data_IF_119568918368
#
_entry.id   IF_119568918368
#
_cell.length_a   1.000
_cell.length_b   1.000
_cell.length_c   1.000
_cell.angle_alpha   90.00
_cell.angle_beta   90.00
_cell.angle_gamma   90.00
#
_symmetry.space_group_name_H-M   'P 1'
#
loop_
_entity.id
_entity.type
_entity.pdbx_description
1 polymer ?
#
# COMPACT_ATOMS: atom_id res chain seq x y z
N UNK A 1 16.68 -40.22 -71.11
CA UNK A 1 15.30 -38.91 -71.23
C UNK A 1 15.23 -37.71 -71.14
N UNK A 2 14.57 -36.97 -71.52
CA UNK A 2 14.68 -36.06 -72.18
C UNK A 2 14.09 -34.21 -70.80
N UNK A 3 15.23 -33.25 -71.00
CA UNK A 3 15.28 -32.42 -71.66
C UNK A 3 14.07 -31.29 -72.27
N UNK A 4 14.22 -30.08 -71.53
CA UNK A 4 13.65 -28.88 -72.03
C UNK A 4 14.35 -27.76 -71.36
N UNK A 5 14.80 -26.89 -72.41
CA UNK A 5 15.77 -25.60 -72.25
C UNK A 5 14.54 -24.41 -72.67
N UNK A 6 15.39 -22.83 -71.83
CA UNK A 6 15.66 -22.20 -72.22
C UNK A 6 14.47 -21.19 -72.65
N UNK A 7 14.58 -19.96 -71.90
CA UNK A 7 13.48 -18.77 -72.51
C UNK A 7 14.29 -17.40 -71.95
N UNK A 8 15.16 -16.67 -71.82
CA UNK A 8 15.54 -15.59 -71.66
C UNK A 8 15.43 -14.15 -72.85
N UNK A 9 14.53 -12.95 -72.15
CA UNK A 9 14.42 -12.25 -73.35
C UNK A 9 15.16 -10.53 -72.52
N UNK A 10 15.26 -9.79 -72.58
CA UNK A 10 16.25 -8.63 -72.18
C UNK A 10 15.38 -7.31 -72.75
N UNK A 11 15.43 -6.53 -72.24
CA UNK A 11 15.48 -4.71 -71.98
C UNK A 11 14.36 -4.46 -72.33
N UNK A 12 14.11 -3.52 -71.41
CA UNK A 12 13.57 -2.07 -71.98
C UNK A 12 13.95 -0.86 -71.17
N UNK A 13 14.93 0.01 -70.78
CA UNK A 13 15.33 1.28 -69.71
C UNK A 13 13.94 2.32 -70.77
N UNK A 14 13.43 2.68 -69.52
CA UNK A 14 12.51 4.26 -69.94
C UNK A 14 13.06 5.55 -68.79
N UNK A 15 13.36 6.39 -68.83
CA UNK A 15 14.34 7.24 -68.31
C UNK A 15 13.88 8.26 -67.92
N UNK A 16 13.38 9.48 -68.01
CA UNK A 16 12.20 10.49 -67.16
C UNK A 16 11.80 11.23 -66.19
N UNK A 17 11.71 11.95 -65.67
CA UNK A 17 12.20 13.05 -65.29
C UNK A 17 11.95 13.89 -63.64
N UNK A 18 12.99 14.37 -63.49
CA UNK A 18 12.86 15.42 -62.47
C UNK A 18 11.86 16.26 -62.28
N UNK A 19 11.59 16.69 -61.42
CA UNK A 19 10.97 18.03 -60.07
C UNK A 19 11.57 18.52 -58.89
N UNK A 20 12.45 18.95 -58.86
CA UNK A 20 12.66 19.84 -57.52
C UNK A 20 11.55 20.71 -57.21
N UNK A 21 11.17 21.04 -55.89
CA UNK A 21 11.08 22.74 -55.75
C UNK A 21 11.53 22.42 -54.27
N UNK A 22 13.15 23.39 -54.14
CA UNK A 22 13.38 24.65 -53.09
C UNK A 22 12.88 25.73 -52.95
N UNK A 23 11.76 26.11 -51.78
CA UNK A 23 11.66 27.26 -51.16
C UNK A 23 12.10 27.39 -49.65
N UNK A 24 12.86 28.45 -49.71
CA UNK A 24 13.45 28.73 -48.15
C UNK A 24 13.09 30.17 -47.71
N UNK A 25 13.64 30.55 -46.84
CA UNK A 25 13.66 31.76 -46.37
C UNK A 25 12.42 32.41 -45.60
N UNK A 26 12.23 33.29 -44.18
CA UNK A 26 13.15 33.56 -43.55
C UNK A 26 12.26 34.11 -42.10
N UNK A 27 13.27 34.51 -40.96
CA UNK A 27 13.07 35.51 -40.04
C UNK A 27 11.96 35.24 -38.88
N UNK A 28 12.58 35.26 -37.54
CA UNK A 28 11.30 35.69 -36.41
C UNK A 28 11.35 37.40 -36.48
N UNK A 29 10.55 37.70 -35.52
CA UNK A 29 11.25 38.44 -34.20
C UNK A 29 10.42 38.57 -33.35
N UNK A 30 10.84 38.76 -31.87
CA UNK A 30 10.28 38.79 -30.79
C UNK A 30 9.27 39.88 -30.54
N UNK A 31 8.20 39.52 -29.89
CA UNK A 31 8.16 40.76 -28.91
C UNK A 31 6.69 40.11 -27.83
N UNK A 32 7.10 40.80 -26.47
CA UNK A 32 6.20 41.10 -25.24
C UNK A 32 5.26 39.88 -24.53
N UNK A 33 5.60 39.69 -23.44
CA UNK A 33 4.86 40.01 -22.28
C UNK A 33 3.66 40.67 -22.17
N UNK A 34 2.55 39.66 -21.83
CA UNK A 34 1.18 39.66 -20.99
C UNK A 34 0.95 39.25 -19.86
N UNK A 35 1.44 39.29 -18.55
CA UNK A 35 0.90 38.67 -17.59
C UNK A 35 -0.72 39.32 -17.52
N UNK A 36 -1.69 37.95 -16.84
CA UNK A 36 -3.23 38.42 -16.37
C UNK A 36 -3.22 37.30 -15.69
N UNK A 37 -4.61 36.88 -15.00
CA UNK A 37 -4.59 37.14 -13.74
C UNK A 37 -5.40 35.98 -13.35
N UNK A 38 -4.87 35.67 -11.94
CA UNK A 38 -5.79 34.75 -11.05
C UNK A 38 -7.22 34.91 -10.69
N UNK A 39 -8.11 34.21 -11.30
CA UNK A 39 -9.62 34.34 -11.00
C UNK A 39 -10.28 33.13 -9.77
N UNK A 40 -10.39 34.23 -9.08
CA UNK A 40 -10.89 33.73 -7.97
C UNK A 40 -12.46 33.19 -7.83
N UNK A 41 -12.78 32.00 -7.58
CA UNK A 41 -13.89 31.54 -7.92
C UNK A 41 -15.30 31.94 -6.80
N UNK A 42 -15.78 32.65 -7.27
CA UNK A 42 -17.04 32.93 -6.13
C UNK A 42 -18.23 32.08 -5.84
N UNK A 43 -18.23 31.50 -4.44
CA UNK A 43 -19.61 30.89 -4.18
C UNK A 43 -20.76 32.13 -4.40
N UNK A 44 -22.19 31.14 -5.19
CA UNK A 44 -23.01 31.95 -5.05
C UNK A 44 -23.82 30.76 -4.88
N UNK A 45 -24.59 31.09 -3.57
CA UNK A 45 -25.94 30.22 -3.15
C UNK A 45 -27.00 30.35 -3.89
N UNK A 46 -27.55 29.27 -3.89
CA UNK A 46 -29.15 29.39 -4.30
C UNK A 46 -30.01 27.71 -3.55
N UNK A 47 -31.02 28.09 -2.74
CA UNK A 47 -32.15 26.92 -2.98
C UNK A 47 -31.91 26.15 -1.01
N UNK A 48 -32.59 26.74 -0.62
CA UNK A 48 -32.79 25.88 0.70
C UNK A 48 -33.99 24.65 0.60
N UNK A 49 -33.65 24.15 1.57
CA UNK A 49 -35.04 22.36 1.88
C UNK A 49 -34.44 22.27 3.18
N UNK A 50 -35.37 22.89 3.75
CA UNK A 50 -35.73 22.77 5.99
C UNK A 50 -36.23 21.42 5.56
N UNK A 51 -35.04 20.48 6.83
CA UNK A 51 -36.12 19.71 7.69
C UNK A 51 -35.03 19.51 8.97
N UNK A 52 -35.79 20.26 10.20
CA UNK A 52 -34.53 20.20 11.34
C UNK A 52 -34.73 19.26 12.03
N UNK A 53 -33.94 18.97 13.10
CA UNK A 53 -34.15 17.90 14.30
C UNK A 53 -34.38 19.01 15.96
N UNK A 54 -35.53 18.72 16.48
CA UNK A 54 -36.40 18.95 17.60
C UNK A 54 -35.14 18.90 18.62
N UNK A 55 -35.61 20.35 19.37
CA UNK A 55 -34.61 21.04 20.81
C UNK A 55 -35.85 20.55 21.37
N UNK A 56 -34.97 19.94 22.62
CA UNK A 56 -35.61 19.94 24.14
C UNK A 56 -34.93 20.99 24.61
N UNK A 57 -35.59 22.19 25.55
CA UNK A 57 -35.40 22.87 26.35
C UNK A 57 -35.86 22.63 27.67
N UNK A 58 -34.97 22.69 28.67
CA UNK A 58 -34.93 23.03 30.33
C UNK A 58 -34.02 24.03 30.33
N UNK A 59 -34.49 24.80 30.98
CA UNK A 59 -34.15 25.97 31.64
C UNK A 59 -33.76 25.22 32.77
N UNK A 60 -32.96 26.91 33.73
CA UNK A 60 -32.49 26.90 34.73
C UNK A 60 -31.08 27.32 35.40
N UNK A 61 -31.11 28.33 35.19
CA UNK A 61 -29.99 29.50 36.05
C UNK A 61 -31.03 30.10 37.47
N UNK A 62 -30.05 30.70 38.16
CA UNK A 62 -29.07 31.07 38.66
C UNK A 62 -28.31 31.82 39.81
N UNK A 63 -27.26 32.34 39.72
CA UNK A 63 -26.45 32.65 40.30
C UNK A 63 -25.69 32.52 41.52
N UNK A 64 -24.17 33.09 41.51
CA UNK A 64 -23.07 33.72 41.91
C UNK A 64 -22.61 33.14 43.47
N UNK A 65 -21.70 33.09 44.04
CA UNK A 65 -20.38 34.48 44.37
C UNK A 65 -19.02 33.94 44.03
N UNK A 66 -18.29 35.00 44.46
CA UNK A 66 -16.48 34.91 44.76
C UNK A 66 -16.47 34.64 46.12
N UNK A 67 -15.07 34.02 46.48
CA UNK A 67 -14.10 34.68 47.66
C UNK A 67 -13.09 33.25 47.47
N UNK A 68 -11.88 34.03 46.97
CA UNK A 68 -10.50 34.69 48.25
C UNK A 68 -9.67 33.28 48.89
N UNK A 69 -8.31 33.24 48.50
CA UNK A 69 -7.62 32.48 48.83
C UNK A 69 -7.67 33.30 50.55
N UNK A 70 -6.35 32.43 51.34
CA UNK A 70 -5.21 32.87 51.83
C UNK A 70 -4.00 31.77 51.70
N UNK A 71 -2.96 32.75 51.56
CA UNK A 71 -1.43 31.69 51.62
C UNK A 71 -1.76 31.35 53.40
N UNK A 72 -0.28 30.32 53.46
CA UNK A 72 0.38 30.39 54.13
C UNK A 72 1.82 29.62 53.94
N UNK A 73 2.91 30.02 54.60
CA UNK A 73 4.23 30.00 54.03
C UNK A 73 4.38 28.83 55.15
N UNK A 74 5.89 28.20 55.14
CA UNK A 74 6.69 27.65 56.30
C UNK A 74 8.02 27.11 55.68
N UNK A 75 9.23 27.91 55.38
CA UNK A 75 10.46 27.54 54.91
C UNK A 75 11.05 26.95 56.83
N UNK A 76 11.82 26.02 56.23
CA UNK A 76 12.78 25.82 57.36
C UNK A 76 13.99 24.95 57.14
N UNK A 77 15.40 25.27 57.16
CA UNK A 77 16.46 24.36 56.46
C UNK A 77 17.45 23.73 57.50
N UNK A 78 18.06 22.56 56.88
CA UNK A 78 19.10 22.12 57.92
C UNK A 78 19.71 20.91 56.67
N UNK A 79 20.94 20.89 56.47
CA UNK A 79 22.48 21.04 56.46
C UNK A 79 22.77 19.89 57.32
N UNK A 80 24.42 18.99 56.84
CA UNK A 80 25.04 17.86 57.27
C UNK A 80 24.45 16.47 57.36
N UNK A 81 25.36 15.75 56.50
CA UNK A 81 27.06 15.57 56.82
C UNK A 81 27.62 14.65 55.51
N UNK A 82 29.00 15.22 55.42
CA UNK A 82 29.97 14.36 55.03
C UNK A 82 29.87 12.27 54.76
N UNK A 83 30.50 12.60 53.20
CA UNK A 83 30.56 10.58 52.76
C UNK A 83 31.53 10.30 54.05
N UNK A 84 31.59 8.85 53.09
CA UNK A 84 33.13 8.70 52.27
C UNK A 84 32.77 7.71 50.93
N UNK A 85 33.62 7.98 50.15
CA UNK A 85 34.33 7.04 49.46
C UNK A 85 34.90 5.49 49.75
N UNK A 86 35.30 4.93 48.89
CA UNK A 86 34.73 3.32 48.49
C UNK A 86 34.99 2.11 49.15
N UNK A 87 34.72 1.30 49.22
CA UNK A 87 34.74 -0.23 48.94
C UNK A 87 34.69 -0.80 47.37
N UNK A 88 35.89 -1.16 46.80
CA UNK A 88 35.85 -2.07 46.02
C UNK A 88 35.33 -3.78 46.48
N UNK A 89 34.75 -4.53 45.42
CA UNK A 89 35.06 -5.94 45.37
C UNK A 89 34.30 -6.27 44.00
N UNK A 90 34.29 -6.53 42.92
CA UNK A 90 35.48 -8.16 42.94
C UNK A 90 34.48 -8.87 42.27
N UNK A 91 34.61 -9.26 40.86
CA UNK A 91 34.25 -10.39 40.19
C UNK A 91 33.86 -12.03 40.70
N UNK A 92 33.33 -12.31 41.08
CA UNK A 92 32.53 -13.62 40.68
C UNK A 92 31.86 -13.88 39.74
N UNK A 93 32.20 -15.15 39.14
CA UNK A 93 31.46 -15.44 37.86
C UNK A 93 30.83 -16.58 38.54
N UNK A 94 29.96 -16.61 38.64
CA UNK A 94 29.03 -17.77 38.63
C UNK A 94 28.13 -18.41 37.27
N UNK A 95 29.08 -19.22 36.57
CA UNK A 95 28.26 -19.41 35.17
C UNK A 95 26.93 -20.31 35.68
N UNK A 96 25.43 -19.72 35.13
CA UNK A 96 24.58 -20.95 35.20
C UNK A 96 24.58 -21.44 34.35
N UNK A 97 24.30 -22.83 33.92
CA UNK A 97 23.64 -23.43 32.97
C UNK A 97 22.55 -22.75 32.58
N UNK A 98 21.84 -22.78 31.08
CA UNK A 98 20.40 -22.50 30.53
C UNK A 98 19.66 -23.29 31.38
N UNK A 99 18.40 -22.80 31.96
CA UNK A 99 17.44 -23.81 31.92
C UNK A 99 16.44 -24.48 31.00
N UNK A 100 16.67 -25.75 30.89
CA UNK A 100 15.67 -26.44 29.76
C UNK A 100 14.20 -26.10 29.24
N UNK A 101 13.72 -25.34 30.02
CA UNK A 101 12.54 -24.80 30.26
C UNK A 101 12.13 -23.29 29.49
N UNK A 102 13.09 -23.17 28.93
CA UNK A 102 13.63 -21.53 28.31
C UNK A 102 12.62 -21.67 26.86
N UNK A 103 11.76 -20.94 27.09
CA UNK A 103 10.98 -20.61 25.79
C UNK A 103 11.56 -19.35 24.80
N UNK A 104 11.81 -20.59 23.60
CA UNK A 104 12.46 -19.52 23.31
C UNK A 104 11.67 -18.56 21.94
N UNK A 105 11.24 -17.25 22.23
CA UNK A 105 11.28 -16.29 21.25
C UNK A 105 11.60 -16.09 20.07
N UNK A 106 10.78 -16.10 18.83
CA UNK A 106 11.38 -15.42 17.50
C UNK A 106 11.36 -13.84 17.44
N UNK A 107 12.19 -13.92 16.84
CA UNK A 107 12.60 -12.23 16.01
C UNK A 107 12.00 -11.18 16.75
N UNK A 108 13.44 -10.06 17.18
CA UNK A 108 13.32 -8.79 18.00
C UNK A 108 11.92 -8.07 17.67
N UNK A 109 11.20 -8.51 19.34
CA UNK A 109 10.22 -7.00 19.57
C UNK A 109 11.68 -5.88 19.77
N UNK A 110 10.98 -5.14 19.00
CA UNK A 110 11.61 -3.55 18.85
C UNK A 110 13.80 -3.58 19.76
N UNK A 111 14.41 -3.45 18.27
CA UNK A 111 15.74 -3.31 19.02
C UNK A 111 16.28 -2.68 20.15
N UNK A 112 15.96 -2.97 21.42
CA UNK A 112 16.34 -2.57 22.71
C UNK A 112 17.63 -2.05 22.86
N UNK A 113 18.48 -1.51 22.02
CA UNK A 113 19.66 -0.68 22.07
C UNK A 113 19.77 0.26 23.33
N UNK A 114 20.36 0.58 24.60
CA UNK A 114 20.44 1.24 25.51
C UNK A 114 20.57 2.67 25.04
N UNK A 115 19.89 3.28 24.83
CA UNK A 115 19.70 4.85 24.36
C UNK A 115 19.19 5.34 25.38
N UNK A 116 19.46 6.37 26.08
CA UNK A 116 18.81 7.32 27.25
C UNK A 116 17.62 6.49 28.11
N UNK A 117 17.50 7.17 29.49
CA UNK A 117 16.37 6.13 30.01
C UNK A 117 14.87 5.98 29.80
N UNK A 118 15.10 7.70 29.12
CA UNK A 118 13.42 8.02 29.01
C UNK A 118 13.04 7.38 27.28
N UNK A 119 13.88 7.25 26.79
CA UNK A 119 13.90 5.90 25.52
C UNK A 119 13.53 4.73 25.58
N UNK A 120 13.70 3.48 26.53
CA UNK A 120 13.44 2.41 26.89
C UNK A 120 12.28 2.96 27.71
N UNK A 121 11.53 3.39 28.79
CA UNK A 121 10.20 3.99 29.17
C UNK A 121 9.13 3.46 28.03
N UNK A 122 8.99 4.29 26.87
CA UNK A 122 8.54 4.64 25.81
C UNK A 122 8.53 3.37 24.98
N UNK A 123 9.82 2.62 24.55
CA UNK A 123 10.02 1.45 23.96
C UNK A 123 9.17 -0.03 24.68
N UNK A 124 8.86 0.13 25.40
CA UNK A 124 8.68 -0.86 26.54
C UNK A 124 7.28 -0.76 26.27
N UNK A 125 6.59 0.54 26.75
CA UNK A 125 5.06 1.11 26.11
C UNK A 125 4.54 0.31 24.76
N UNK A 126 5.44 0.70 23.81
CA UNK A 126 4.95 -0.19 22.51
C UNK A 126 5.13 -1.28 22.48
N UNK A 127 6.19 -2.12 23.03
CA UNK A 127 6.59 -3.11 23.13
C UNK A 127 5.02 -4.26 23.69
N UNK A 128 4.26 -3.30 24.48
CA UNK A 128 3.28 -3.72 25.82
C UNK A 128 2.25 -3.58 24.47
N UNK A 129 2.08 -3.18 23.65
CA UNK A 129 0.51 -2.97 22.23
C UNK A 129 1.36 -4.72 21.57
N UNK A 130 2.45 -4.50 21.10
CA UNK A 130 2.80 -5.60 20.18
C UNK A 130 3.04 -6.71 21.10
N UNK A 131 2.75 -7.08 21.97
CA UNK A 131 2.58 -8.00 22.95
C UNK A 131 1.08 -8.37 22.75
N UNK A 132 0.29 -7.16 23.06
CA UNK A 132 -1.17 -7.41 23.01
C UNK A 132 -1.83 -8.01 21.94
N UNK A 133 -1.24 -7.26 21.30
CA UNK A 133 -1.59 -7.94 19.05
C UNK A 133 -1.22 -9.69 19.06
N UNK A 134 -0.23 -9.65 19.74
CA UNK A 134 0.27 -10.92 19.47
C UNK A 134 -0.86 -12.19 20.40
N UNK A 135 -1.56 -11.44 21.36
CA UNK A 135 -2.21 -12.25 22.01
C UNK A 135 -2.02 -12.31 23.56
N UNK A 136 -1.35 -11.78 24.69
CA UNK A 136 -0.65 -11.77 25.57
C UNK A 136 -1.89 -10.58 26.13
N UNK A 137 -2.43 -10.96 27.09
CA UNK A 137 -3.84 -10.63 27.92
C UNK A 137 -3.50 -9.93 29.49
N UNK A 138 -2.75 -10.61 30.17
CA UNK A 138 -2.16 -10.02 31.60
C UNK A 138 -0.94 -10.11 31.76
N UNK A 139 -0.83 -9.04 32.72
CA UNK A 139 0.73 -8.91 33.68
C UNK A 139 1.70 -9.69 33.53
N UNK A 140 0.96 -10.88 33.37
CA UNK A 140 2.28 -11.70 33.28
C UNK A 140 3.03 -12.00 32.01
N UNK A 141 1.80 -12.22 31.41
CA UNK A 141 1.88 -12.76 30.08
C UNK A 141 3.22 -11.18 29.13
N UNK A 142 2.80 -9.94 29.84
CA UNK A 142 2.96 -8.62 29.14
C UNK A 142 4.97 -8.47 30.07
N UNK A 143 4.53 -9.01 31.13
CA UNK A 143 6.43 -8.73 32.28
C UNK A 143 6.94 -9.54 31.76
N UNK A 144 6.86 -11.30 31.01
CA UNK A 144 7.35 -11.18 30.34
C UNK A 144 7.66 -11.62 29.04
N UNK A 145 7.10 -10.92 27.97
CA UNK A 145 7.23 -10.34 26.34
C UNK A 145 8.74 -9.33 26.87
N UNK A 146 8.46 -8.41 28.18
CA UNK A 146 9.10 -7.49 28.29
C UNK A 146 10.43 -7.37 28.92
N UNK A 147 10.51 -8.45 29.59
CA UNK A 147 11.79 -8.82 30.62
C UNK A 147 11.95 -7.63 31.67
N UNK A 148 10.49 -7.37 32.00
CA UNK A 148 9.99 -6.77 33.40
C UNK A 148 9.33 -6.82 34.58
N UNK A 149 9.76 -5.92 35.41
CA UNK A 149 9.05 -6.10 37.02
C UNK A 149 7.81 -6.16 36.76
N UNK A 150 7.00 -7.28 37.76
CA UNK A 150 5.29 -6.93 38.05
C UNK A 150 4.80 -5.10 38.67
N UNK A 151 5.98 -4.79 39.01
CA UNK A 151 5.43 -3.05 39.52
C UNK A 151 5.63 -2.44 38.09
N UNK A 152 6.54 -2.28 37.30
CA UNK A 152 6.87 -1.88 36.07
C UNK A 152 6.31 -2.40 35.02
N UNK A 153 5.42 -3.63 34.55
CA UNK A 153 4.69 -3.44 33.89
C UNK A 153 3.22 -3.18 34.22
N UNK A 154 2.77 -3.54 35.29
CA UNK A 154 1.60 -2.33 36.25
C UNK A 154 1.54 -1.21 35.92
N UNK A 155 2.67 -0.46 36.34
CA UNK A 155 2.73 1.10 35.36
C UNK A 155 2.59 1.27 34.45
N UNK A 156 3.10 0.41 33.48
CA UNK A 156 2.75 1.18 31.67
C UNK A 156 1.95 0.60 31.78
N UNK A 157 1.60 -0.53 31.61
CA UNK A 157 -0.30 -1.18 31.61
C UNK A 157 -1.47 0.16 31.92
N UNK A 158 -1.15 0.43 33.20
CA UNK A 158 -2.00 1.31 33.59
C UNK A 158 -2.18 2.73 32.85
N UNK A 159 -0.52 2.94 32.54
CA UNK A 159 -0.72 3.97 31.64
C UNK A 159 -1.55 4.04 30.32
N UNK A 160 -1.13 2.92 29.52
CA UNK A 160 -1.44 2.67 28.11
C UNK A 160 -3.12 2.63 28.24
N UNK A 161 -3.76 2.05 29.29
CA UNK A 161 -5.29 2.32 29.70
C UNK A 161 -5.81 3.39 29.68
N UNK A 162 -5.00 3.96 30.63
CA UNK A 162 -5.67 5.71 30.90
C UNK A 162 -5.75 6.47 29.52
N UNK A 163 -4.59 5.90 29.04
CA UNK A 163 -4.56 7.11 27.31
C UNK A 163 -5.44 5.99 26.38
N UNK A 164 -5.84 5.28 27.03
CA UNK A 164 -6.98 4.58 25.61
C UNK A 164 -6.28 3.51 24.66
N UNK A 165 -5.01 3.23 24.43
CA UNK A 165 -4.28 2.27 23.66
C UNK A 165 -4.32 1.03 24.02
N UNK A 166 -4.83 0.58 25.46
CA UNK A 166 -5.28 -0.70 25.76
C UNK A 166 -6.71 -0.03 26.68
N UNK A 167 -7.52 -1.06 26.76
CA UNK A 167 -8.98 -1.57 27.39
C UNK A 167 -9.04 -2.39 28.35
N UNK A 168 -9.00 -2.49 29.94
CA UNK A 168 -9.27 -3.72 30.57
C UNK A 168 -10.87 -4.27 30.51
N UNK A 169 -10.55 -5.67 30.24
CA UNK A 169 -11.69 -6.79 30.12
C UNK A 169 -11.77 -7.63 31.16
N UNK A 170 -13.08 -8.24 31.62
CA UNK A 170 -12.90 -9.43 32.27
C UNK A 170 -12.24 -10.78 31.94
N UNK A 171 -11.34 -10.78 32.13
CA UNK A 171 -10.31 -11.95 31.71
C UNK A 171 -8.96 -11.09 31.20
N UNK A 172 -8.36 -9.78 31.21
CA UNK A 172 -7.19 -9.33 31.24
C UNK A 172 -7.30 -7.52 30.42
N UNK A 173 -6.62 -7.19 29.26
CA UNK A 173 -6.76 -5.94 28.70
C UNK A 173 -6.17 -6.84 27.46
N UNK A 174 -6.96 -5.76 26.50
CA UNK A 174 -7.10 -5.97 24.77
C UNK A 174 -6.67 -4.58 24.43
N UNK A 175 -6.36 -4.22 22.80
CA UNK A 175 -5.89 -2.90 22.28
C UNK A 175 -7.25 -2.59 22.52
N UNK A 176 -7.24 -1.14 22.55
CA UNK A 176 -8.16 0.07 23.08
C UNK A 176 -8.21 0.80 21.99
N UNK A 177 -9.45 1.84 21.98
CA UNK A 177 -10.05 2.84 20.81
C UNK A 177 -8.90 3.51 20.22
N UNK A 178 -8.20 3.88 20.64
CA UNK A 178 -6.97 4.98 20.03
C UNK A 178 -6.16 4.15 19.29
N UNK A 179 -6.08 3.14 18.91
CA UNK A 179 -5.78 2.42 17.78
C UNK A 179 -6.19 2.59 16.47
N UNK A 180 -7.72 2.55 16.83
CA UNK A 180 -8.33 2.88 15.68
C UNK A 180 -8.12 3.99 15.63
N UNK A 181 -8.51 5.63 16.06
CA UNK A 181 -8.48 6.49 15.72
C UNK A 181 -7.02 7.15 15.04
N UNK A 182 -6.26 6.63 15.47
CA UNK A 182 -4.52 6.77 14.98
C UNK A 182 -4.29 5.89 13.65
N UNK A 183 -4.89 5.15 13.66
CA UNK A 183 -4.39 4.27 12.42
C UNK A 183 -5.52 4.27 11.22
N UNK A 184 -6.60 5.07 11.46
CA UNK A 184 -7.71 6.00 10.74
C UNK A 184 -7.04 7.30 9.97
N UNK A 185 -6.26 8.22 10.88
CA UNK A 185 -5.52 8.80 10.46
C UNK A 185 -4.37 8.79 9.59
N UNK A 186 -3.69 7.56 10.22
CA UNK A 186 -2.40 7.20 9.53
C UNK A 186 -2.91 6.88 8.23
N UNK A 187 -4.01 6.01 7.79
CA UNK A 187 -4.43 6.13 6.63
C UNK A 187 -4.74 6.86 5.60
N UNK A 188 -5.31 7.98 6.45
CA UNK A 188 -5.35 9.21 5.41
C UNK A 188 -4.49 10.48 4.69
N UNK A 189 -3.53 10.04 6.29
CA UNK A 189 -2.03 10.72 5.98
C UNK A 189 -1.16 9.42 4.50
N UNK A 190 -1.68 8.49 4.62
CA UNK A 190 -1.15 7.64 3.78
C UNK A 190 -1.37 7.80 2.25
N UNK A 191 -1.38 8.26 1.35
CA UNK A 191 -2.26 8.33 -0.31
C UNK A 191 -1.50 7.57 -0.71
N UNK A 192 -2.27 6.45 -0.97
CA UNK A 192 -1.98 5.12 -1.43
C UNK A 192 -1.01 5.67 -3.04
N UNK A 193 -1.61 6.42 -3.66
CA UNK A 193 -0.70 7.03 -5.18
C UNK A 193 1.26 7.65 -4.43
N UNK A 194 0.90 8.66 -3.60
CA UNK A 194 1.98 8.77 -2.97
C UNK A 194 3.27 8.06 -2.74
N UNK A 195 2.56 6.38 -1.90
CA UNK A 195 3.31 5.35 -1.00
C UNK A 195 3.98 4.88 -2.71
N UNK A 196 2.74 4.76 -3.55
CA UNK A 196 3.46 3.98 -4.83
C UNK A 196 4.10 4.42 -5.60
N UNK A 197 4.40 5.65 -5.33
CA UNK A 197 4.81 6.55 -6.73
C UNK A 197 6.56 6.10 -6.68
N UNK A 198 6.77 6.28 -6.18
CA UNK A 198 8.81 5.70 -5.96
C UNK A 198 8.83 4.35 -6.67
N UNK A 199 7.96 3.79 -6.34
CA UNK A 199 8.26 2.04 -6.68
C UNK A 199 7.76 1.80 -8.28
N UNK A 200 6.44 2.40 -8.44
CA UNK A 200 5.88 2.77 -9.86
C UNK A 200 7.05 3.48 -11.36
N UNK A 201 7.81 4.52 -10.63
CA UNK A 201 8.95 5.37 -10.94
C UNK A 201 10.06 4.30 -11.13
N UNK A 202 10.28 3.67 -10.03
CA UNK A 202 11.58 2.80 -9.91
C UNK A 202 11.05 1.47 -11.43
N UNK A 203 9.93 1.00 -11.29
CA UNK A 203 9.65 0.00 -12.38
C UNK A 203 9.64 0.11 -13.86
N UNK A 204 9.20 1.89 -14.04
CA UNK A 204 9.23 2.85 -14.82
C UNK A 204 10.83 2.63 -15.98
N UNK A 205 11.37 2.95 -14.19
CA UNK A 205 12.88 3.30 -15.16
C UNK A 205 13.60 2.05 -15.41
N UNK A 206 13.63 0.89 -15.01
CA UNK A 206 13.74 -0.65 -15.24
C UNK A 206 12.93 -1.48 -16.61
N UNK A 207 12.26 -1.08 -16.85
CA UNK A 207 11.45 -1.97 -17.85
C UNK A 207 11.27 -1.41 -18.98
N UNK A 208 11.30 0.13 -19.11
CA UNK A 208 10.92 1.03 -20.09
C UNK A 208 9.51 0.84 -20.66
N UNK A 209 8.59 0.35 -19.80
CA UNK A 209 7.38 -0.08 -20.30
C UNK A 209 6.16 1.35 -19.20
N UNK A 210 5.02 0.43 -20.18
CA UNK A 210 3.78 1.75 -18.97
C UNK A 210 3.66 1.16 -18.07
N UNK A 211 3.52 2.12 -16.90
CA UNK A 211 3.06 1.44 -15.54
C UNK A 211 1.92 1.81 -15.02
N UNK A 212 1.05 1.04 -14.51
CA UNK A 212 -0.18 1.10 -14.42
C UNK A 212 -0.61 0.91 -12.75
N UNK A 213 -1.30 2.31 -12.16
CA UNK A 213 -1.96 1.48 -10.75
C UNK A 213 -3.37 1.77 -10.22
N UNK A 214 -4.57 1.11 -10.24
CA UNK A 214 -5.29 0.67 -10.01
C UNK A 214 -6.04 0.54 -8.93
N UNK A 215 -7.10 0.88 -8.41
CA UNK A 215 -8.07 0.47 -7.25
C UNK A 215 -9.57 -0.73 -7.82
N UNK A 216 -10.40 -1.51 -7.00
CA UNK A 216 -11.35 -1.54 -7.30
C UNK A 216 -12.52 -1.10 -7.08
N UNK A 217 -13.35 -0.53 -8.38
CA UNK A 217 -14.71 -0.02 -8.19
C UNK A 217 -15.38 -0.75 -8.41
N UNK A 218 -16.20 -1.00 -7.36
CA UNK A 218 -17.81 -2.48 -7.88
C UNK A 218 -16.73 -3.54 -9.06
N UNK A 219 -17.00 -3.81 -10.34
CA UNK A 219 -16.97 -4.65 -10.97
C UNK A 219 -16.00 -4.24 -12.04
N UNK A 220 -15.18 -2.67 -12.05
CA UNK A 220 -14.30 -2.30 -12.38
C UNK A 220 -13.35 -2.13 -11.78
N UNK A 221 -11.88 -1.46 -12.64
CA UNK A 221 -10.86 -1.10 -12.28
C UNK A 221 -10.48 0.25 -12.06
N UNK A 222 -10.63 0.94 -11.44
CA UNK A 222 -10.34 2.65 -11.33
C UNK A 222 -8.65 2.60 -11.49
N UNK A 223 -8.77 3.54 -12.45
CA UNK A 223 -6.57 4.10 -12.73
C UNK A 223 -6.90 4.74 -11.75
N UNK A 224 -5.84 5.12 -10.71
CA UNK A 224 -5.57 6.00 -10.09
C UNK A 224 -3.59 6.47 -10.47
N UNK A 225 -3.14 5.61 -10.88
CA UNK A 225 -2.37 6.83 -11.45
C UNK A 225 -1.37 6.11 -12.83
N UNK A 226 -0.46 6.45 -13.56
CA UNK A 226 -0.10 6.12 -14.70
C UNK A 226 1.57 6.81 -15.07
N UNK A 227 2.22 5.97 -15.51
CA UNK A 227 3.65 6.36 -16.15
C UNK A 227 3.79 5.73 -17.43
N UNK A 228 4.20 6.84 -17.89
CA UNK A 228 4.19 6.42 -19.47
C UNK A 228 5.23 5.67 -19.92
N UNK A 229 5.30 4.18 -20.89
CA UNK A 229 6.76 3.86 -20.94
C UNK A 229 7.31 4.94 -22.41
N UNK A 230 8.86 4.69 -22.59
CA UNK A 230 9.52 5.77 -22.91
C UNK A 230 9.76 4.99 -24.86
N UNK A 231 8.90 3.28 -25.18
CA UNK A 231 8.75 2.73 -26.36
C UNK A 231 7.80 3.53 -27.39
N UNK A 232 7.86 4.76 -27.42
CA UNK A 232 6.10 5.91 -28.10
C UNK A 232 5.11 4.98 -28.23
N UNK A 233 4.59 4.37 -27.11
CA UNK A 233 3.31 3.83 -27.41
C UNK A 233 2.71 4.55 -26.67
N UNK A 234 0.76 4.42 -27.22
CA UNK A 234 0.17 5.39 -26.70
C UNK A 234 -1.08 4.43 -26.07
N UNK A 235 -1.10 4.14 -25.00
CA UNK A 235 -2.05 3.09 -24.50
C UNK A 235 -3.54 4.11 -24.35
N UNK A 236 -4.46 3.63 -24.53
CA UNK A 236 -6.05 4.44 -24.40
C UNK A 236 -6.05 4.34 -23.00
N UNK A 237 -5.58 3.54 -21.77
CA UNK A 237 -5.59 3.47 -20.40
C UNK A 237 -5.34 5.60 -20.06
N UNK A 238 -5.82 5.77 -19.14
CA UNK A 238 -5.83 7.03 -18.58
C UNK A 238 -6.48 7.29 -17.24
N UNK A 239 -5.65 7.77 -16.16
CA UNK A 239 -6.23 8.01 -14.35
C UNK A 239 -7.67 8.54 -14.68
N UNK A 240 -8.22 8.23 -14.16
CA UNK A 240 -9.49 8.14 -13.72
C UNK A 240 -10.35 6.86 -14.90
N UNK A 241 -9.58 6.67 -15.79
CA UNK A 241 -10.37 5.54 -16.30
C UNK A 241 -11.31 4.31 -15.55
N UNK A 242 -12.27 3.60 -16.21
CA UNK A 242 -12.58 2.54 -15.62
C UNK A 242 -12.49 1.20 -17.23
N UNK A 243 -12.17 0.28 -16.28
CA UNK A 243 -11.88 -0.94 -17.32
C UNK A 243 -12.82 -2.38 -16.37
N UNK A 244 -12.98 -2.92 -17.12
CA UNK A 244 -13.78 -4.64 -16.26
C UNK A 244 -12.66 -5.45 -15.65
N UNK A 245 -13.29 -5.61 -14.40
CA UNK A 245 -11.79 -6.52 -13.53
C UNK A 245 -11.25 -7.55 -14.33
N UNK A 246 -12.62 -8.59 -15.31
CA UNK A 246 -11.79 -9.51 -15.86
C UNK A 246 -11.14 -9.67 -16.51
N UNK A 247 -10.94 -8.59 -17.49
CA UNK A 247 -10.46 -7.89 -18.57
C UNK A 247 -8.99 -7.26 -18.37
N UNK A 248 -8.56 -7.16 -17.56
CA UNK A 248 -7.87 -6.20 -17.28
C UNK A 248 -6.65 -6.99 -16.08
N UNK A 249 -5.52 -7.10 -16.31
CA UNK A 249 -4.36 -8.03 -15.57
C UNK A 249 -4.84 -7.04 -14.23
N UNK A 250 -4.23 -6.19 -13.97
CA UNK A 250 -4.89 -5.52 -12.77
C UNK A 250 -6.14 -5.88 -11.64
N UNK A 251 -7.00 -5.89 -13.07
CA UNK A 251 -8.26 -6.37 -12.21
C UNK A 251 -8.37 -7.99 -11.97
N UNK A 252 -7.62 -8.56 -12.81
CA UNK A 252 -7.52 -10.26 -12.30
C UNK A 252 -6.59 -10.00 -10.95
N UNK A 253 -5.73 -9.36 -10.82
CA UNK A 253 -4.61 -8.81 -9.91
C UNK A 253 -5.37 -8.88 -8.08
N UNK A 254 -6.81 -8.00 -8.47
CA UNK A 254 -7.61 -7.40 -7.44
C UNK A 254 -8.53 -8.86 -7.07
N UNK A 255 -8.71 -9.87 -8.10
CA UNK A 255 -9.70 -10.45 -7.61
C UNK A 255 -8.82 -12.37 -7.53
N UNK A 256 -7.86 -12.16 -7.03
CA UNK A 256 -7.17 -13.22 -6.57
C UNK A 256 -7.16 -14.20 -5.40
N UNK A 257 -8.42 -13.44 -4.30
CA UNK A 257 -8.58 -13.89 -3.10
C UNK A 257 -9.65 -14.47 -3.28
N UNK A 258 -10.73 -13.90 -4.51
CA UNK A 258 -12.40 -14.19 -4.45
C UNK A 258 -12.12 -15.87 -4.96
N UNK A 259 -13.49 -16.32 -4.70
CA UNK A 259 -13.97 -17.67 -5.10
C UNK A 259 -14.29 -17.93 -6.27
N UNK A 260 -14.15 -19.04 -6.93
CA UNK A 260 -14.58 -19.25 -8.17
C UNK A 260 -15.82 -18.87 -8.83
N UNK A 261 -16.78 -19.02 -8.09
CA UNK A 261 -18.49 -18.47 -8.58
C UNK A 261 -17.96 -16.80 -8.75
N UNK A 262 -17.53 -16.09 -8.12
CA UNK A 262 -16.87 -14.75 -7.97
C UNK A 262 -16.36 -14.39 -9.22
N UNK A 263 -15.20 -15.29 -9.64
CA UNK A 263 -14.48 -15.04 -11.03
C UNK A 263 -15.61 -15.30 -12.19
N UNK A 264 -16.52 -16.17 -12.34
CA UNK A 264 -17.41 -16.53 -13.10
C UNK A 264 -18.33 -14.91 -13.50
N UNK A 265 -18.78 -14.84 -12.25
CA UNK A 265 -19.68 -13.30 -12.13
C UNK A 265 -19.04 -12.48 -12.84
N UNK A 266 -17.94 -12.26 -12.45
CA UNK A 266 -16.57 -10.88 -12.81
C UNK A 266 -16.54 -10.89 -14.34
N UNK A 267 -16.12 -12.63 -15.17
CA UNK A 267 -16.03 -12.63 -16.52
C UNK A 267 -17.05 -12.50 -16.86
N UNK A 268 -18.01 -12.70 -16.83
CA UNK A 268 -19.52 -12.70 -17.70
C UNK A 268 -19.69 -11.01 -17.27
N UNK A 269 -19.64 -10.18 -16.20
CA UNK A 269 -20.30 -8.72 -16.21
C UNK A 269 -18.79 -8.25 -17.16
N UNK A 270 -17.66 -8.33 -17.33
CA UNK A 270 -16.49 -8.15 -18.41
C UNK A 270 -17.03 -8.10 -19.67
N UNK A 271 -17.36 -9.46 -20.28
CA UNK A 271 -18.13 -9.67 -21.69
C UNK A 271 -19.12 -9.26 -22.00
N UNK A 272 -19.79 -8.80 -21.20
CA UNK A 272 -21.36 -7.78 -21.21
C UNK A 272 -20.82 -6.73 -21.18
N UNK A 273 -20.12 -5.60 -20.37
CA UNK A 273 -19.80 -4.58 -20.41
C UNK A 273 -18.96 -3.86 -22.17
N UNK A 274 -17.60 -5.10 -22.28
CA UNK A 274 -17.16 -5.29 -23.83
C UNK A 274 -17.86 -5.70 -24.62
N UNK A 275 -19.17 -6.04 -24.29
CA UNK A 275 -19.81 -6.30 -26.05
C UNK A 275 -20.42 -5.41 -26.94
N UNK A 276 -20.06 -3.72 -26.68
CA UNK A 276 -20.55 -3.22 -27.47
C UNK A 276 -19.79 -2.10 -27.87
N UNK A 277 -17.91 -2.32 -26.98
CA UNK A 277 -17.08 -1.25 -27.58
C UNK A 277 -16.75 -1.57 -29.02
N UNK A 278 -16.23 -0.69 -30.11
CA UNK A 278 -15.78 -0.88 -31.18
C UNK A 278 -14.66 -1.25 -31.48
N UNK A 279 -13.69 -1.55 -30.15
CA UNK A 279 -12.37 -1.95 -30.29
C UNK A 279 -12.35 -3.73 -29.43
N UNK A 280 -13.19 -4.37 -29.73
CA UNK A 280 -13.61 -5.72 -29.65
C UNK A 280 -11.97 -6.77 -29.25
N UNK A 281 -11.58 -6.69 -27.98
CA UNK A 281 -10.12 -7.74 -28.18
C UNK A 281 -10.88 -8.78 -28.65
N UNK A 282 -9.79 -9.26 -29.65
CA UNK A 282 -10.11 -10.76 -30.26
C UNK A 282 -9.93 -12.14 -29.23
N UNK A 283 -9.18 -11.90 -28.10
CA UNK A 283 -8.81 -12.61 -27.17
C UNK A 283 -10.17 -12.62 -26.10
N UNK A 284 -11.45 -13.87 -25.91
CA UNK A 284 -12.32 -13.33 -24.48
C UNK A 284 -12.46 -15.21 -24.50
N UNK A 285 -11.34 -15.36 -23.14
CA UNK A 285 -11.14 -16.77 -22.68
C UNK A 285 -13.29 -17.24 -22.43
N UNK A 286 -13.37 -18.38 -22.26
CA UNK A 286 -14.65 -18.83 -21.69
C UNK A 286 -13.95 -19.28 -20.21
N UNK A 287 -15.21 -19.65 -19.73
CA UNK A 287 -15.19 -19.80 -18.00
C UNK A 287 -13.43 -20.99 -17.94
N UNK A 288 -13.73 -21.81 -18.18
CA UNK A 288 -12.73 -23.23 -17.92
C UNK A 288 -11.35 -22.55 -18.07
N UNK A 289 -11.07 -21.69 -19.66
CA UNK A 289 -9.86 -21.48 -19.42
C UNK A 289 -9.31 -19.99 -18.31
N UNK A 290 -10.31 -19.51 -18.42
CA UNK A 290 -10.25 -18.41 -17.17
C UNK A 290 -10.08 -18.90 -15.98
N UNK A 291 -10.22 -20.06 -15.77
CA UNK A 291 -10.33 -20.42 -14.32
C UNK A 291 -9.27 -21.45 -14.07
N UNK A 292 -8.50 -22.24 -15.43
CA UNK A 292 -7.52 -23.02 -15.23
C UNK A 292 -6.07 -21.46 -14.83
N UNK A 293 -6.46 -20.24 -15.63
CA UNK A 293 -5.64 -19.38 -15.43
C UNK A 293 -5.49 -18.81 -14.24
N UNK A 294 -6.84 -17.97 -13.96
CA UNK A 294 -6.55 -17.54 -12.68
C UNK A 294 -6.81 -18.58 -11.34
N UNK A 295 -6.60 -19.89 -11.14
CA UNK A 295 -5.95 -20.89 -10.27
C UNK A 295 -4.33 -20.57 -10.02
N UNK A 296 -4.11 -21.02 -11.21
CA UNK A 296 -2.52 -20.31 -11.77
C UNK A 296 -2.23 -19.10 -10.56
N UNK A 297 -3.09 -18.28 -11.64
CA UNK A 297 -2.59 -16.49 -10.71
C UNK A 297 -2.80 -16.40 -9.46
N UNK A 298 -4.23 -17.23 -8.27
CA UNK A 298 -3.54 -17.26 -7.42
C UNK A 298 -2.97 -17.84 -6.82
N UNK A 299 -2.18 -18.93 -7.22
CA UNK A 299 -1.41 -19.60 -6.53
C UNK A 299 -0.11 -18.69 -6.61
N UNK A 300 0.36 -18.12 -7.82
CA UNK A 300 1.55 -17.81 -7.83
C UNK A 300 1.72 -16.46 -7.74
N UNK A 301 0.64 -15.30 -6.91
CA UNK A 301 0.26 -14.34 -6.95
C UNK A 301 0.89 -12.69 -7.98
N UNK A 302 0.11 -13.27 -9.14
CA UNK A 302 0.59 -12.30 -10.13
C UNK A 302 -0.28 -12.59 -11.12
N UNK A 303 -0.78 -11.90 -12.39
CA UNK A 303 -1.58 -12.19 -13.49
C UNK A 303 -1.38 -11.88 -14.80
N UNK A 304 -1.68 -12.12 -15.78
CA UNK A 304 -1.08 -11.97 -17.29
C UNK A 304 -2.43 -11.18 -17.74
N UNK A 305 -2.32 -10.08 -18.54
CA UNK A 305 -3.55 -9.85 -19.39
C UNK A 305 -3.02 -10.30 -20.72
N UNK A 306 -3.44 -10.96 -21.73
CA UNK A 306 -2.87 -11.31 -22.84
C UNK A 306 -3.73 -11.23 -24.08
N UNK A 307 -4.06 -9.82 -23.97
CA UNK A 307 -4.57 -9.14 -25.18
C UNK A 307 -6.17 -9.01 -25.18
N UNK A 308 -6.48 -9.35 -23.76
CA UNK A 308 -8.01 -9.45 -23.18
C UNK A 308 -8.76 -8.24 -22.81
N UNK A 309 -8.22 -7.15 -22.97
CA UNK A 309 -8.44 -5.74 -22.72
C UNK A 309 -8.14 -4.84 -23.79
N UNK A 310 -7.59 -4.57 -24.74
CA UNK A 310 -6.88 -4.02 -25.53
C UNK A 310 -6.09 -4.73 -26.70
N UNK A 311 -6.49 -4.79 -28.02
CA UNK A 311 -5.57 -5.65 -28.85
C UNK A 311 -3.86 -5.14 -28.97
N UNK A 312 -3.29 -5.98 -29.35
CA UNK A 312 -2.19 -6.16 -29.19
C UNK A 312 -1.17 -5.65 -28.28
N UNK A 313 -1.75 -5.50 -26.76
CA UNK A 313 -1.34 -5.13 -25.75
C UNK A 313 -1.33 -6.34 -24.44
N UNK A 314 -0.24 -6.35 -23.81
CA UNK A 314 -0.07 -7.42 -22.82
C UNK A 314 0.76 -6.84 -21.60
N UNK A 315 0.01 -7.61 -20.35
CA UNK A 315 0.17 -6.70 -19.15
C UNK A 315 0.97 -7.65 -18.21
N UNK A 316 1.29 -7.96 -17.32
CA UNK A 316 1.80 -8.56 -16.13
C UNK A 316 1.64 -7.69 -14.66
N UNK A 317 1.01 -8.26 -13.87
CA UNK A 317 0.24 -7.88 -12.48
C UNK A 317 0.53 -8.23 -11.50
N UNK A 318 0.36 -7.31 -10.44
CA UNK A 318 0.58 -8.23 -8.72
C UNK A 318 -0.45 -7.30 -7.92
N UNK A 319 -0.96 -8.13 -6.99
CA UNK A 319 -1.80 -7.30 -6.05
C UNK A 319 -0.99 -6.39 -5.11
N UNK A 320 -1.25 -5.33 -4.68
CA UNK A 320 -0.97 -4.69 -3.05
C UNK A 320 -2.16 -4.94 -1.67
N UNK A 321 -1.44 -5.26 -0.90
CA UNK A 321 -2.12 -5.80 -0.05
C UNK A 321 -1.68 -4.31 1.13
N UNK A 322 -2.84 -4.29 2.07
CA UNK A 322 -3.19 -3.68 2.92
C UNK A 322 -2.73 -4.19 4.35
N UNK A 323 -2.71 -3.03 5.79
CA UNK A 323 -2.17 -3.77 7.36
C UNK A 323 -3.17 -5.31 7.75
N UNK A 324 -4.36 -5.11 6.67
CA UNK A 324 -5.69 -6.09 6.84
C UNK A 324 -5.06 -7.76 6.49
N UNK A 325 -4.34 -7.60 5.01
CA UNK A 325 -4.13 -8.39 4.13
C UNK A 325 -4.98 -8.63 2.66
N UNK A 326 -6.05 -7.79 2.95
CA UNK A 326 -6.49 -7.64 1.90
C UNK A 326 -6.19 -6.86 0.91
N UNK A 327 -6.69 -7.88 -0.35
CA UNK A 327 -5.81 -6.89 -1.85
C UNK A 327 -6.77 -5.53 -2.09
N UNK A 328 -6.10 -4.38 -1.89
CA UNK A 328 -6.83 -3.12 -2.12
C UNK A 328 -5.92 -2.20 -3.07
N UNK A 329 -5.21 -2.93 -3.94
CA UNK A 329 -4.78 -2.36 -5.34
C UNK A 329 -3.69 -3.63 -6.06
N UNK A 330 -3.78 -2.87 -7.23
CA UNK A 330 -2.12 -3.64 -7.76
C UNK A 330 -2.15 -2.67 -9.07
N UNK A 331 -1.24 -3.30 -9.61
CA UNK A 331 -0.34 -2.77 -10.16
C UNK A 331 0.01 -3.59 -11.13
N UNK A 332 0.62 -2.78 -12.96
CA UNK A 332 1.28 -3.74 -13.97
C UNK A 332 2.43 -3.38 -14.38
N UNK A 333 3.10 -3.69 -14.88
CA UNK A 333 3.60 -3.42 -16.38
C UNK A 333 3.11 -3.80 -17.26
N UNK A 334 2.86 -3.24 -18.54
CA UNK A 334 2.29 -3.21 -19.96
C UNK A 334 3.27 -2.95 -21.28
N UNK A 335 3.20 -3.66 -22.15
CA UNK A 335 3.83 -3.06 -23.23
C UNK A 335 2.97 -3.88 -24.26
N UNK A 336 3.63 -3.64 -25.94
CA UNK A 336 2.76 -4.49 -27.08
C UNK A 336 3.57 -5.69 -27.29
N UNK A 337 2.62 -6.41 -27.85
CA UNK A 337 3.66 -7.93 -28.14
C UNK A 337 4.71 -7.64 -28.43
N UNK A 338 5.36 -7.10 -29.22
CA UNK A 338 6.88 -7.48 -29.77
C UNK A 338 8.11 -7.39 -28.50
N UNK A 339 7.35 -6.17 -27.29
CA UNK A 339 8.08 -5.81 -26.30
C UNK A 339 7.83 -6.79 -25.10
N UNK A 340 6.58 -7.41 -25.30
CA UNK A 340 5.66 -8.31 -23.98
C UNK A 340 5.80 -9.55 -24.83
N UNK A 341 6.70 -10.79 -25.38
CA UNK A 341 6.36 -11.74 -25.41
C UNK A 341 6.58 -12.69 -23.98
N UNK A 342 5.48 -13.81 -23.90
CA UNK A 342 5.43 -14.64 -23.05
C UNK A 342 6.90 -14.98 -21.84
N UNK A 343 7.95 -15.48 -22.70
CA UNK A 343 9.32 -15.36 -21.79
C UNK A 343 9.81 -14.26 -21.02
N UNK A 344 9.50 -12.97 -21.49
CA UNK A 344 9.78 -12.07 -20.77
C UNK A 344 8.44 -11.53 -19.74
N UNK A 345 7.06 -11.53 -19.93
CA UNK A 345 6.48 -11.79 -18.90
C UNK A 345 6.55 -12.75 -17.63
N UNK A 346 7.08 -13.54 -17.87
CA UNK A 346 7.49 -14.45 -16.84
C UNK A 346 8.77 -13.89 -16.38
N UNK A 347 9.60 -13.54 -17.00
CA UNK A 347 10.76 -13.17 -16.34
C UNK A 347 9.98 -11.38 -15.35
N UNK A 348 9.12 -10.78 -15.82
CA UNK A 348 8.95 -10.16 -14.96
C UNK A 348 7.90 -10.07 -13.73
N UNK A 349 7.23 -11.14 -13.62
CA UNK A 349 7.10 -11.41 -12.47
C UNK A 349 7.00 -11.50 -11.64
N UNK A 350 8.83 -11.66 -10.64
CA UNK A 350 9.68 -11.25 -9.91
C UNK A 350 9.97 -9.84 -9.32
N UNK A 351 9.92 -9.44 -10.45
CA UNK A 351 10.19 -7.76 -10.61
C UNK A 351 8.92 -7.33 -9.77
N UNK A 352 7.54 -7.46 -10.44
CA UNK A 352 6.34 -6.36 -9.99
C UNK A 352 5.83 -7.10 -8.75
N UNK A 353 6.02 -8.33 -8.85
CA UNK A 353 5.35 -8.33 -6.97
C UNK A 353 6.71 -8.27 -6.23
N UNK A 354 7.90 -7.77 -6.32
CA UNK A 354 8.48 -7.07 -5.71
C UNK A 354 8.25 -5.73 -5.07
N UNK A 355 8.09 -4.87 -6.10
CA UNK A 355 7.14 -3.74 -5.92
C UNK A 355 5.83 -3.59 -5.37
N UNK A 356 5.40 -4.25 -6.21
CA UNK A 356 3.94 -4.77 -5.71
C UNK A 356 3.85 -5.17 -4.02
N UNK A 357 4.92 -6.12 -3.11
CA UNK A 357 5.37 -6.01 -1.95
C UNK A 357 5.84 -4.84 -1.68
N UNK A 358 6.55 -3.65 -1.84
CA UNK A 358 7.48 -3.13 -0.94
C UNK A 358 6.32 -1.96 -1.01
N UNK A 359 5.26 -1.59 -2.08
CA UNK A 359 4.17 -1.01 -1.59
C UNK A 359 3.04 -1.37 -0.46
N UNK A 360 3.26 -2.75 -0.66
CA UNK A 360 2.43 -3.30 0.76
C UNK A 360 2.61 -2.94 2.02
N UNK A 361 4.41 -3.47 1.85
CA UNK A 361 4.74 -3.17 3.65
C UNK A 361 4.82 -1.72 3.92
N UNK A 362 4.53 -0.88 2.94
CA UNK A 362 4.78 0.70 3.52
C UNK A 362 3.23 0.61 3.95
N UNK A 363 1.85 0.40 3.29
CA UNK A 363 0.89 0.47 3.96
C UNK A 363 0.35 -0.63 4.87
N UNK A 364 1.62 -1.10 5.57
CA UNK A 364 1.58 -2.05 6.74
C UNK A 364 1.40 -3.66 7.22
N UNK A 365 1.15 -3.90 5.36
CA UNK A 365 1.04 -5.46 4.94
C UNK A 365 2.40 -5.78 5.53
N UNK A 366 2.26 -7.35 6.62
CA UNK A 366 3.57 -8.55 6.73
C UNK A 366 2.70 -9.37 5.97
N UNK A 367 3.93 -10.42 5.21
CA UNK A 367 3.88 -11.70 5.15
C UNK A 367 3.20 -12.30 6.19
N UNK A 368 2.52 -13.28 5.80
CA UNK A 368 2.10 -14.61 7.15
C UNK A 368 3.63 -14.76 7.63
N UNK A 369 3.93 -14.70 8.66
CA UNK A 369 5.02 -15.96 9.36
C UNK A 369 4.07 -16.94 9.72
N UNK A 370 5.11 -18.03 9.05
CA UNK A 370 4.68 -19.31 9.35
C UNK A 370 4.81 -19.72 10.69
N UNK A 371 3.45 -20.16 11.52
CA UNK A 371 3.29 -20.28 12.41
C UNK A 371 4.33 -21.34 13.28
N UNK A 372 4.89 -21.26 14.61
CA UNK A 372 6.25 -22.16 14.47
C UNK A 372 5.27 -23.00 15.68
N UNK A 373 5.28 -23.79 14.71
CA UNK A 373 4.01 -25.56 15.23
C UNK A 373 4.99 -25.73 16.98
N UNK A 374 4.60 -25.33 18.23
CA UNK A 374 5.12 -25.83 19.42
C UNK A 374 4.68 -27.10 19.28
N UNK A 375 5.69 -28.09 19.16
CA UNK A 375 5.57 -29.24 19.35
C UNK A 375 5.08 -29.61 21.03
N UNK A 376 3.68 -29.63 21.54
CA UNK A 376 3.74 -30.59 23.21
C UNK A 376 4.57 -31.67 22.94
#
# INVERSE_FOLDING_TARGET
>A
MCAYRKGRKRLSRTRQKHTETRHAFDRSPALAGRTAPFARFTRRRAGACTHGPTRIVIDGTPAMTKFQNPEADASAQSAHAAGPRPKSNGAHGTKHAPDPDAIALPSALVDITPQQAGTQTLLRGLAILEAAANGARDLRSFGAALGTTRSTTHRLVSSLVQARYLRQVQGGYLLGPKLIELGTIALEQMPLTAVARPHLQALAEHTHDTIHLGVRDGDDVLYIDKIPGTRGLEMRSRVGHRMPLASTGIGKAMMLDLEANAWKRLLEASHRALANTSFKPDNRPDFDTFLQRMTRYSQGGFTFDLEENEASIRCVAAPVRDASGAIVAALSVASTIPYMPHERMEELIPVVQREARSISEELGWRAPQPSRRIKR
#
